data_IF_141988437899
#
_entry.id   IF_141988437899
#
_cell.length_a   1.000
_cell.length_b   1.000
_cell.length_c   1.000
_cell.angle_alpha   90.00
_cell.angle_beta   90.00
_cell.angle_gamma   90.00
#
_symmetry.space_group_name_H-M   'P 1'
#
loop_
_entity.id
_entity.type
_entity.pdbx_description
1 polymer ?
#
# COMPACT_ATOMS: atom_id res chain seq x y z
N UNK A 1 8.78 -38.02 1.79
CA UNK A 1 7.45 -37.46 0.93
C UNK A 1 7.24 -38.55 -0.12
N UNK A 2 6.86 -39.68 0.58
CA UNK A 2 6.62 -40.98 -0.03
C UNK A 2 5.44 -41.79 0.04
N UNK A 3 4.43 -40.99 0.55
CA UNK A 3 3.02 -41.88 0.65
C UNK A 3 1.64 -40.65 0.14
N UNK A 4 1.53 -41.57 -0.88
CA UNK A 4 0.39 -40.28 -1.14
C UNK A 4 -1.27 -40.62 -0.80
N UNK A 5 -0.85 -41.41 -0.29
CA UNK A 5 -2.76 -41.99 0.71
C UNK A 5 -2.38 -41.51 2.02
N UNK A 6 -1.52 -40.63 2.30
CA UNK A 6 -1.55 -40.38 4.23
C UNK A 6 -2.25 -39.47 4.61
N UNK A 7 -2.56 -39.58 5.38
CA UNK A 7 -4.08 -38.39 5.78
C UNK A 7 -3.13 -37.13 6.48
N UNK A 8 -3.22 -36.02 5.56
CA UNK A 8 -2.82 -34.94 5.78
C UNK A 8 -2.86 -34.04 6.67
N UNK A 9 -4.19 -34.19 7.46
CA UNK A 9 -4.32 -33.75 9.04
C UNK A 9 -3.63 -34.40 10.03
N UNK A 10 -4.22 -35.55 9.84
CA UNK A 10 -3.50 -36.62 10.88
C UNK A 10 -1.86 -36.29 10.99
N UNK A 11 -1.07 -36.00 9.94
CA UNK A 11 0.47 -35.82 9.81
C UNK A 11 0.44 -34.24 10.64
N UNK A 12 -0.56 -33.43 10.27
CA UNK A 12 -0.16 -31.98 10.26
C UNK A 12 -0.39 -31.86 12.21
N UNK A 13 -1.87 -32.48 12.43
CA UNK A 13 -2.20 -32.59 14.28
C UNK A 13 -0.83 -33.08 14.56
N UNK A 14 -0.21 -34.23 14.41
CA UNK A 14 1.19 -34.81 15.07
C UNK A 14 2.42 -33.94 15.56
N UNK A 15 2.46 -33.21 13.99
CA UNK A 15 3.68 -32.21 13.97
C UNK A 15 3.20 -31.31 14.80
N UNK A 16 1.95 -30.50 14.93
CA UNK A 16 1.55 -29.27 16.11
C UNK A 16 1.52 -29.72 17.62
N UNK A 17 1.02 -30.74 17.38
CA UNK A 17 0.80 -31.27 18.91
C UNK A 17 2.26 -31.38 19.65
N UNK A 18 3.40 -32.38 18.71
CA UNK A 18 4.93 -32.03 18.96
C UNK A 18 5.46 -31.30 19.48
N UNK A 19 5.36 -30.24 18.15
CA UNK A 19 5.84 -28.79 18.30
C UNK A 19 5.60 -27.77 18.91
N UNK A 20 4.51 -27.77 19.14
CA UNK A 20 3.61 -26.34 20.09
C UNK A 20 3.17 -26.93 20.81
N UNK A 21 3.03 -28.23 21.06
CA UNK A 21 1.95 -28.31 22.71
C UNK A 21 0.84 -28.01 22.78
N UNK A 22 0.80 -27.50 24.15
CA UNK A 22 -1.02 -27.09 24.65
C UNK A 22 -1.55 -25.80 23.28
N UNK A 23 -0.50 -24.99 22.61
CA UNK A 23 -0.36 -23.85 21.87
C UNK A 23 -1.29 -24.22 19.78
N UNK A 24 -0.96 -26.03 20.12
CA UNK A 24 -1.42 -27.08 19.01
C UNK A 24 -2.68 -26.63 18.33
N UNK A 25 -4.07 -26.70 19.16
CA UNK A 25 -5.28 -26.45 18.43
C UNK A 25 -5.65 -24.67 18.16
N UNK A 26 -4.90 -23.72 18.84
CA UNK A 26 -5.12 -22.54 18.41
C UNK A 26 -3.97 -22.18 16.85
N UNK A 27 -2.89 -22.21 16.47
CA UNK A 27 -2.16 -22.83 15.74
C UNK A 27 -2.83 -23.66 14.38
N UNK A 28 -3.49 -25.00 14.78
CA UNK A 28 -4.58 -25.66 13.95
C UNK A 28 -5.80 -24.83 13.10
N UNK A 29 -6.34 -24.14 14.43
CA UNK A 29 -7.46 -23.07 13.96
C UNK A 29 -7.13 -22.27 13.41
N UNK A 30 -6.07 -21.54 13.15
CA UNK A 30 -5.40 -19.99 12.27
C UNK A 30 -5.34 -20.84 11.00
N UNK A 31 -4.29 -21.97 10.82
CA UNK A 31 -4.04 -22.76 9.56
C UNK A 31 -5.43 -22.83 8.98
N UNK A 32 -5.99 -23.62 9.36
CA UNK A 32 -7.70 -24.12 8.85
C UNK A 32 -8.30 -23.16 8.26
N UNK A 33 -8.54 -22.17 9.08
CA UNK A 33 -9.13 -20.60 8.99
C UNK A 33 -8.68 -19.55 7.98
N UNK A 34 -7.63 -19.69 7.92
CA UNK A 34 -7.01 -18.84 6.64
C UNK A 34 -6.98 -19.57 5.62
N UNK A 35 -6.80 -20.48 5.17
CA UNK A 35 -6.97 -21.89 3.99
C UNK A 35 -8.34 -21.68 3.69
N UNK A 36 -9.14 -21.80 4.46
CA UNK A 36 -11.04 -22.10 3.80
C UNK A 36 -11.14 -20.59 3.41
N UNK A 37 -11.12 -19.42 4.01
CA UNK A 37 -10.73 -18.17 4.23
C UNK A 37 -10.38 -18.14 2.35
N UNK A 38 -9.44 -18.16 2.08
CA UNK A 38 -8.46 -18.22 0.87
C UNK A 38 -9.33 -19.01 0.14
N UNK A 39 -10.31 -20.51 0.00
CA UNK A 39 -10.63 -21.12 -1.16
C UNK A 39 -12.22 -20.93 -0.96
N UNK A 40 -12.62 -19.95 0.27
CA UNK A 40 -14.39 -19.59 -0.16
C UNK A 40 -13.83 -18.75 -1.11
N UNK A 41 -12.94 -17.46 -1.09
CA UNK A 41 -12.80 -16.36 -1.18
C UNK A 41 -12.64 -16.53 -2.77
N UNK A 42 -12.06 -17.70 -3.46
CA UNK A 42 -11.46 -17.18 -4.42
C UNK A 42 -9.97 -16.56 -5.09
N UNK A 43 -9.40 -16.32 -4.06
CA UNK A 43 -8.52 -15.49 -4.11
C UNK A 43 -6.98 -16.36 -4.00
N UNK A 44 -6.16 -15.35 -4.82
CA UNK A 44 -4.93 -15.93 -5.78
C UNK A 44 -4.07 -15.60 -5.02
N UNK A 45 -3.48 -17.22 -5.05
CA UNK A 45 -1.35 -16.78 -4.35
C UNK A 45 -0.44 -16.59 -5.25
N UNK A 46 -0.15 -15.54 -5.71
CA UNK A 46 0.98 -15.23 -6.97
C UNK A 46 2.61 -15.07 -6.38
N UNK A 47 3.70 -15.25 -7.49
CA UNK A 47 4.92 -15.56 -6.70
C UNK A 47 5.51 -13.86 -6.52
N UNK A 48 4.78 -13.39 -7.05
CA UNK A 48 4.94 -11.96 -6.50
C UNK A 48 3.84 -11.12 -6.05
N UNK A 49 3.26 -12.28 -4.71
CA UNK A 49 2.12 -11.28 -3.78
C UNK A 49 2.88 -10.61 -2.92
N UNK A 50 1.77 -9.59 -2.91
CA UNK A 50 1.95 -8.66 -1.79
C UNK A 50 0.66 -8.88 -0.37
N UNK A 51 0.91 -9.08 0.99
CA UNK A 51 -0.17 -9.07 1.86
C UNK A 51 -1.56 -8.44 1.41
N UNK A 52 -1.13 -6.95 0.62
CA UNK A 52 -2.06 -6.61 0.05
C UNK A 52 -3.33 -7.28 -0.81
N UNK A 53 -2.33 -8.19 -1.16
CA UNK A 53 -3.55 -8.78 -2.71
C UNK A 53 -4.75 -9.34 -1.84
N UNK A 54 -4.23 -10.13 -0.52
CA UNK A 54 -4.99 -10.82 0.04
C UNK A 54 -6.40 -10.11 0.99
N UNK A 55 -6.29 -8.62 0.73
CA UNK A 55 -6.69 -7.71 1.57
C UNK A 55 -8.23 -8.07 1.72
N UNK A 56 -9.39 -7.98 0.43
CA UNK A 56 -10.32 -8.55 0.40
C UNK A 56 -10.77 -10.14 0.54
N UNK A 57 -9.75 -11.00 0.59
CA UNK A 57 -10.01 -12.32 0.69
C UNK A 57 -9.51 -12.27 1.74
N UNK A 58 -8.57 -13.71 1.73
CA UNK A 58 -8.00 -14.39 3.13
C UNK A 58 -7.55 -13.32 4.15
N UNK A 59 -7.22 -12.40 4.21
CA UNK A 59 -6.66 -11.14 4.82
C UNK A 59 -7.60 -9.87 5.19
N UNK A 60 -8.75 -10.32 5.11
CA UNK A 60 -9.71 -9.36 5.51
C UNK A 60 -9.62 -9.12 6.65
N UNK A 61 -9.62 -7.32 7.40
CA UNK A 61 -9.60 -6.79 8.87
C UNK A 61 -9.98 -7.67 9.49
N UNK A 62 -11.47 -7.77 9.36
CA UNK A 62 -11.82 -9.27 10.20
C UNK A 62 -11.57 -10.56 10.40
N UNK A 63 -10.90 -11.12 9.46
CA UNK A 63 -10.12 -12.77 9.42
C UNK A 63 -8.64 -11.83 10.28
N UNK A 64 -8.29 -10.71 9.91
CA UNK A 64 -7.13 -10.58 10.47
C UNK A 64 -6.94 -10.18 12.22
N UNK A 65 -7.73 -9.98 12.66
CA UNK A 65 -8.55 -9.54 14.16
C UNK A 65 -9.21 -11.05 14.69
N UNK A 66 -9.69 -11.97 13.94
CA UNK A 66 -9.78 -13.55 14.95
C UNK A 66 -8.43 -14.03 14.63
N UNK A 67 -6.98 -14.23 13.42
CA UNK A 67 -6.30 -14.55 13.33
C UNK A 67 -4.97 -13.72 14.74
N UNK A 68 -5.38 -13.11 15.00
CA UNK A 68 -4.53 -12.63 15.85
C UNK A 68 -4.89 -12.99 17.26
N UNK A 69 -6.03 -12.92 17.73
CA UNK A 69 -7.06 -14.21 18.90
C UNK A 69 -6.58 -14.87 18.84
N UNK A 70 -6.72 -15.85 17.66
CA UNK A 70 -5.81 -17.61 17.74
C UNK A 70 -4.50 -17.45 18.22
N UNK A 71 -3.76 -16.72 17.89
CA UNK A 71 -2.21 -16.33 18.33
C UNK A 71 -2.18 -16.01 19.84
N UNK A 72 -3.02 -14.67 20.29
CA UNK A 72 -2.89 -14.46 21.68
C UNK A 72 -3.48 -15.74 22.63
N UNK A 73 -4.55 -16.66 21.89
CA UNK A 73 -4.89 -17.96 23.02
C UNK A 73 -3.41 -18.40 22.93
N UNK A 74 -3.01 -18.93 21.43
CA UNK A 74 -1.90 -20.11 21.28
C UNK A 74 -0.47 -19.71 22.57
N UNK A 75 -0.40 -18.18 22.69
CA UNK A 75 0.77 -17.91 23.36
C UNK A 75 0.64 -17.80 24.99
N UNK A 76 -0.76 -17.38 25.13
CA UNK A 76 -1.24 -17.46 26.69
C UNK A 76 -1.24 -19.21 26.79
N UNK A 77 -1.31 -20.29 26.24
CA UNK A 77 -1.55 -21.72 26.48
C UNK A 77 -0.08 -21.98 27.04
N UNK A 78 0.94 -21.50 26.37
CA UNK A 78 2.07 -22.34 26.40
C UNK A 78 3.30 -20.99 27.08
N UNK A 79 2.34 -19.78 27.94
CA UNK A 79 3.26 -18.74 28.84
C UNK A 79 4.13 -19.17 29.90
N UNK A 80 4.02 -20.27 30.15
CA UNK A 80 5.00 -20.73 31.45
C UNK A 80 5.79 -21.88 30.30
N UNK A 81 6.09 -22.20 29.09
CA UNK A 81 7.15 -22.65 28.51
C UNK A 81 7.60 -21.82 27.64
N UNK A 82 9.03 -21.45 27.82
CA UNK A 82 9.57 -20.59 27.47
C UNK A 82 9.38 -20.80 25.86
N UNK A 83 10.52 -22.20 25.70
CA UNK A 83 11.22 -22.83 24.40
C UNK A 83 9.95 -22.59 23.16
N UNK A 84 8.47 -23.48 24.11
CA UNK A 84 7.31 -23.67 22.97
C UNK A 84 6.76 -21.80 22.62
N UNK A 85 6.80 -21.29 23.56
CA UNK A 85 6.55 -19.87 23.60
C UNK A 85 7.17 -19.09 22.09
N UNK A 86 8.67 -19.71 22.73
CA UNK A 86 9.37 -18.32 21.31
C UNK A 86 9.06 -18.98 19.72
N UNK A 87 8.59 -20.27 19.44
CA UNK A 87 8.09 -21.04 18.37
C UNK A 87 6.66 -20.23 17.97
N UNK A 88 5.87 -20.67 19.09
CA UNK A 88 4.46 -19.47 18.45
C UNK A 88 4.95 -17.83 18.04
N UNK A 89 5.97 -17.23 18.56
CA UNK A 89 6.02 -16.07 18.46
C UNK A 89 6.77 -15.45 17.60
N UNK A 90 7.73 -17.29 16.92
CA UNK A 90 8.17 -16.88 15.79
C UNK A 90 7.23 -17.03 14.49
N UNK A 91 6.03 -18.09 14.61
CA UNK A 91 4.75 -18.31 14.05
C UNK A 91 3.95 -17.26 13.56
N UNK A 92 3.40 -16.12 14.64
CA UNK A 92 3.34 -15.04 14.61
C UNK A 92 3.68 -14.01 13.58
N UNK A 93 4.85 -14.11 13.17
CA UNK A 93 5.88 -13.02 12.51
C UNK A 93 5.42 -12.73 11.03
N UNK A 94 4.67 -13.39 10.24
CA UNK A 94 3.93 -13.59 9.17
C UNK A 94 2.55 -12.89 9.15
N UNK A 95 1.78 -13.00 10.39
CA UNK A 95 1.16 -12.31 10.55
C UNK A 95 0.82 -10.73 10.81
N UNK A 96 1.78 -10.73 11.62
CA UNK A 96 2.59 -8.97 12.57
C UNK A 96 2.98 -8.64 11.19
N UNK A 97 3.68 -9.20 9.65
CA UNK A 97 4.05 -8.18 8.96
C UNK A 97 2.69 -8.18 7.95
N UNK A 98 1.60 -9.00 7.83
CA UNK A 98 0.94 -8.56 6.77
C UNK A 98 -0.09 -7.90 7.20
N UNK A 99 -0.42 -7.43 9.19
CA UNK A 99 -0.99 -6.26 9.71
C UNK A 99 -0.55 -4.76 8.87
N UNK A 100 1.09 -4.67 9.05
CA UNK A 100 1.92 -3.65 8.91
C UNK A 100 1.43 -3.42 7.68
N UNK A 101 1.98 -4.17 6.72
CA UNK A 101 1.77 -3.46 5.51
C UNK A 101 0.18 -3.41 4.79
N UNK A 102 -0.82 -4.40 5.46
CA UNK A 102 -2.19 -3.78 5.07
C UNK A 102 -2.11 -2.47 5.79
N UNK A 103 -2.12 -2.25 6.85
CA UNK A 103 -2.44 -0.81 7.41
C UNK A 103 -1.53 0.88 6.84
N UNK A 104 -0.68 0.00 5.65
CA UNK A 104 -0.13 1.49 5.17
C UNK A 104 -1.40 2.15 4.80
N UNK A 105 -2.36 1.25 4.18
CA UNK A 105 -3.30 2.07 3.00
C UNK A 105 -4.47 2.52 4.16
N UNK A 106 -4.39 2.34 5.62
CA UNK A 106 -5.98 3.07 5.69
C UNK A 106 -6.54 2.33 6.17
N UNK A 107 -6.71 1.33 5.40
CA UNK A 107 -8.11 0.47 4.93
C UNK A 107 -9.19 0.42 6.34
N UNK A 108 -9.09 0.42 7.81
CA UNK A 108 -9.86 0.91 8.59
C UNK A 108 -9.53 1.28 9.65
N UNK A 109 -10.31 1.97 10.86
CA UNK A 109 -9.64 2.66 11.88
C UNK A 109 -8.49 1.60 12.96
N UNK A 110 -9.09 0.28 12.85
CA UNK A 110 -8.39 -0.30 13.27
C UNK A 110 -6.94 -0.76 12.60
N UNK A 111 -7.29 -0.70 11.29
CA UNK A 111 -5.83 -1.56 10.75
C UNK A 111 -5.37 -0.17 9.61
N UNK A 112 -4.82 0.76 10.67
CA UNK A 112 -4.15 2.31 9.60
C UNK A 112 -3.35 2.47 10.28
N UNK A 113 -2.21 3.10 9.65
CA UNK A 113 -1.17 3.46 10.64
C UNK A 113 -1.35 4.58 11.17
N UNK A 114 -2.28 5.69 10.40
CA UNK A 114 -2.31 6.59 11.25
C UNK A 114 -3.66 7.41 11.70
N UNK A 115 -4.22 8.52 12.41
CA UNK A 115 -5.29 8.95 13.04
C UNK A 115 -5.34 10.34 12.43
N UNK A 116 -6.37 10.43 12.22
CA UNK A 116 -6.90 12.30 12.45
C UNK A 116 -7.22 12.96 13.52
N UNK A 117 -6.03 13.50 14.18
CA UNK A 117 -6.36 14.78 15.49
C UNK A 117 -6.66 16.11 14.69
N UNK A 118 -8.08 16.35 14.47
CA UNK A 118 -8.24 17.54 14.21
C UNK A 118 -7.96 17.66 12.56
N UNK A 119 -6.80 18.82 12.18
CA UNK A 119 -7.08 19.20 10.92
C UNK A 119 -5.46 18.37 10.77
N UNK A 120 -4.18 17.83 11.42
CA UNK A 120 -3.62 17.11 11.12
C UNK A 120 -3.81 15.54 10.94
N UNK A 121 -2.76 14.95 10.57
CA UNK A 121 -2.55 13.24 10.63
C UNK A 121 -1.17 13.31 11.87
N UNK A 122 -1.69 11.95 12.41
CA UNK A 122 -0.55 11.25 13.58
C UNK A 122 -0.28 9.98 13.59
N UNK A 123 0.63 9.35 13.65
CA UNK A 123 1.24 8.23 13.62
C UNK A 123 1.19 7.54 14.73
N UNK A 124 -0.27 6.18 14.80
CA UNK A 124 -0.67 5.53 15.88
C UNK A 124 0.74 4.73 16.45
N UNK A 125 0.58 5.62 17.97
CA UNK A 125 1.36 4.67 19.08
C UNK A 125 2.06 3.66 19.04
N UNK A 126 0.39 2.56 18.87
CA UNK A 126 -0.09 1.27 18.97
C UNK A 126 0.96 0.46 17.55
N UNK A 127 0.74 1.16 16.32
CA UNK A 127 0.94 0.68 15.07
C UNK A 127 2.91 0.55 15.12
N UNK A 128 3.58 2.00 16.06
CA UNK A 128 4.78 1.88 15.74
C UNK A 128 5.64 1.11 17.11
N UNK A 129 4.90 0.82 18.52
CA UNK A 129 4.65 -0.38 18.80
C UNK A 129 5.25 -1.89 18.11
N UNK A 130 4.27 -1.98 17.75
CA UNK A 130 4.04 -3.30 16.85
C UNK A 130 4.74 -3.78 15.75
N UNK A 131 4.88 -2.56 15.31
CA UNK A 131 6.34 -2.47 14.34
C UNK A 131 8.24 -2.54 15.15
N UNK A 132 8.02 -1.94 16.02
CA UNK A 132 9.34 -2.34 16.89
C UNK A 132 9.86 -3.50 16.98
N UNK A 133 8.43 -4.09 17.71
CA UNK A 133 8.20 -5.81 18.18
C UNK A 133 8.61 -6.58 17.25
N UNK A 134 7.96 -6.41 15.64
CA UNK A 134 8.10 -7.21 14.68
C UNK A 134 9.89 -7.29 14.34
N UNK A 135 9.94 -6.43 14.34
CA UNK A 135 12.10 -6.34 13.86
C UNK A 135 12.57 -6.60 15.14
N UNK A 136 11.83 -6.33 16.00
CA UNK A 136 12.97 -7.26 17.46
C UNK A 136 12.77 -8.78 17.01
N UNK A 137 11.39 -9.11 17.16
CA UNK A 137 11.70 -10.53 17.03
C UNK A 137 12.07 -11.39 16.09
N UNK A 138 11.88 -10.31 14.59
CA UNK A 138 12.81 -11.05 13.77
C UNK A 138 14.44 -10.91 13.87
N UNK A 139 14.45 -10.16 14.25
CA UNK A 139 15.95 -10.24 14.72
C UNK A 139 16.50 -10.94 15.76
N UNK A 140 15.97 -11.36 16.52
CA UNK A 140 16.14 -12.71 17.75
C UNK A 140 16.15 -13.60 17.34
N UNK A 141 14.81 -14.02 16.12
CA UNK A 141 14.93 -15.20 15.36
C UNK A 141 16.01 -14.91 14.41
N UNK A 142 16.62 -14.30 14.19
CA UNK A 142 18.20 -14.73 13.16
C UNK A 142 17.47 -14.38 11.59
N UNK A 143 15.94 -14.20 11.38
CA UNK A 143 15.57 -13.83 9.84
C UNK A 143 16.35 -12.67 9.22
N UNK A 144 17.01 -13.10 8.01
CA UNK A 144 18.22 -12.64 7.55
C UNK A 144 17.73 -11.27 6.16
N UNK A 145 16.07 -12.50 5.71
CA UNK A 145 15.66 -11.60 4.47
C UNK A 145 13.64 -11.57 4.89
N UNK A 146 12.80 -10.45 4.25
CA UNK A 146 11.64 -10.45 4.92
C UNK A 146 11.29 -11.09 3.48
N UNK A 147 11.42 -10.72 2.10
CA UNK A 147 11.69 -11.71 0.99
C UNK A 147 12.75 -12.03 0.33
N UNK A 148 12.23 -12.31 -1.10
CA UNK A 148 13.18 -13.23 -2.00
C UNK A 148 14.38 -12.28 -2.51
N UNK A 149 13.92 -11.09 -2.93
CA UNK A 149 14.83 -10.04 -3.17
C UNK A 149 15.72 -9.52 -2.48
N UNK A 150 15.88 -9.76 -1.41
CA UNK A 150 16.40 -9.13 -0.24
C UNK A 150 15.94 -8.04 0.77
N UNK A 151 15.87 -8.12 2.00
CA UNK A 151 15.83 -6.51 2.67
C UNK A 151 15.47 -7.05 4.00
N UNK A 152 16.24 -6.62 4.87
CA UNK A 152 16.23 -7.40 6.42
C UNK A 152 15.41 -6.80 7.38
N UNK A 153 15.16 -7.33 8.31
CA UNK A 153 14.36 -6.80 9.22
C UNK A 153 14.74 -4.85 9.68
N UNK A 154 16.02 -4.65 9.66
CA UNK A 154 16.56 -3.67 10.14
C UNK A 154 16.19 -2.81 8.71
N UNK A 155 16.23 -2.59 7.44
CA UNK A 155 16.11 -1.97 6.37
C UNK A 155 14.29 -2.00 6.23
N UNK A 156 14.01 -2.53 6.87
CA UNK A 156 12.02 -2.77 6.29
C UNK A 156 11.80 -1.48 7.95
N UNK A 157 12.75 -1.64 9.20
CA UNK A 157 12.53 -0.87 9.82
C UNK A 157 12.83 1.06 9.61
N UNK A 158 13.72 0.96 8.86
CA UNK A 158 14.25 2.42 8.25
C UNK A 158 13.09 2.83 7.11
N UNK A 159 12.66 1.76 6.54
CA UNK A 159 11.61 2.10 5.29
C UNK A 159 10.18 2.27 6.08
N UNK A 160 10.21 1.67 7.32
CA UNK A 160 8.61 1.86 8.02
C UNK A 160 8.64 3.37 8.79
N UNK A 161 9.96 3.48 9.26
CA UNK A 161 10.39 4.91 10.12
C UNK A 161 9.88 6.10 9.03
N UNK A 162 10.12 5.90 7.50
CA UNK A 162 10.85 7.07 6.95
C UNK A 162 9.07 6.88 6.39
N UNK A 163 7.92 6.03 6.15
CA UNK A 163 6.14 6.01 6.09
C UNK A 163 5.65 6.19 7.21
N UNK A 164 6.12 6.17 8.60
CA UNK A 164 5.76 7.10 8.80
C UNK A 164 5.58 8.71 9.56
N UNK A 165 6.97 8.80 8.94
CA UNK A 165 6.98 10.39 8.81
C UNK A 165 6.27 10.99 7.61
N UNK A 166 6.76 10.60 6.63
CA UNK A 166 5.93 10.75 4.98
C UNK A 166 4.99 10.26 4.40
N UNK A 167 4.27 9.36 5.05
CA UNK A 167 3.44 8.65 3.86
C UNK A 167 2.04 9.18 4.03
N UNK A 168 2.08 9.88 4.69
CA UNK A 168 0.39 10.71 5.08
C UNK A 168 0.49 12.53 4.88
N UNK A 169 0.17 13.28 4.14
CA UNK A 169 -0.10 14.77 3.95
C UNK A 169 -1.69 15.55 4.33
N UNK A 170 -1.40 16.35 5.27
CA UNK A 170 -1.99 17.21 5.10
C UNK A 170 -2.25 18.54 4.13
N UNK A 171 -3.29 18.29 3.95
CA UNK A 171 -4.32 19.05 2.74
C UNK A 171 -5.80 19.25 2.52
N UNK A 172 -6.13 20.48 1.68
CA UNK A 172 -7.09 20.89 1.54
C UNK A 172 -8.30 20.10 0.33
N UNK A 173 -7.86 19.10 -0.26
CA UNK A 173 -8.05 18.43 -1.08
C UNK A 173 -8.38 16.90 0.22
N UNK A 174 -8.52 16.67 1.01
CA UNK A 174 -8.53 15.37 1.33
C UNK A 174 -10.20 14.89 1.54
N UNK A 175 -10.56 14.28 0.85
CA UNK A 175 -11.67 13.68 1.05
C UNK A 175 -12.82 14.52 -0.14
N UNK A 176 -12.26 15.03 -1.07
CA UNK A 176 -12.34 15.69 -1.65
C UNK A 176 -13.11 14.99 -3.34
N UNK A 177 -14.53 15.14 -4.02
CA UNK A 177 -14.61 14.19 -4.89
C UNK A 177 -13.48 13.87 -6.07
N UNK A 178 -13.51 12.98 -6.80
CA UNK A 178 -12.54 13.24 -7.59
C UNK A 178 -13.29 12.72 -8.61
N UNK A 179 -13.34 12.54 -10.01
CA UNK A 179 -14.19 12.66 -11.52
C UNK A 179 -12.61 12.37 -12.58
N UNK A 180 -12.77 11.54 -12.96
CA UNK A 180 -11.72 11.23 -14.37
C UNK A 180 -12.21 10.95 -15.40
N UNK A 181 -11.36 11.90 -16.30
CA UNK A 181 -12.09 11.61 -17.79
C UNK A 181 -11.64 10.43 -18.41
N UNK A 182 -10.38 9.90 -18.24
CA UNK A 182 -10.25 8.86 -18.50
C UNK A 182 -10.16 7.34 -17.26
N UNK A 183 -9.88 6.47 -17.90
CA UNK A 183 -10.23 5.06 -16.82
C UNK A 183 -8.55 4.97 -16.12
N UNK A 184 -8.92 4.55 -14.96
CA UNK A 184 -7.62 4.04 -14.18
C UNK A 184 -7.42 2.59 -14.40
N UNK A 185 -6.55 1.32 -14.26
CA UNK A 185 -6.38 -0.31 -15.04
C UNK A 185 -6.70 -0.60 -13.14
N UNK A 186 -7.37 -1.44 -13.37
CA UNK A 186 -8.37 -2.65 -12.32
C UNK A 186 -6.29 -3.24 -11.62
N UNK A 187 -5.57 -3.11 -12.39
CA UNK A 187 -4.21 -3.92 -12.11
C UNK A 187 -3.65 -3.00 -10.96
N UNK A 188 -3.76 -1.79 -11.11
CA UNK A 188 -3.51 -0.76 -10.01
C UNK A 188 -4.51 0.00 -9.42
N UNK A 189 -5.62 -0.46 -9.11
CA UNK A 189 -6.43 0.61 -8.15
C UNK A 189 -6.18 1.85 -7.33
N UNK A 190 -5.84 0.64 -6.51
CA UNK A 190 -5.45 1.64 -4.91
C UNK A 190 -6.44 1.92 -4.40
N UNK A 191 -7.39 2.97 -4.40
CA UNK A 191 -8.55 3.07 -3.68
C UNK A 191 -9.82 3.58 -5.32
N UNK A 192 -9.39 3.56 -6.54
CA UNK A 192 -10.09 4.28 -7.22
C UNK A 192 -9.66 5.39 -7.33
N UNK A 193 -10.54 6.75 -7.87
CA UNK A 193 -10.18 7.63 -8.10
C UNK A 193 -10.18 8.67 -6.88
N UNK A 194 -10.70 8.42 -5.48
CA UNK A 194 -10.41 8.85 -4.25
C UNK A 194 -8.67 8.78 -3.95
N UNK A 195 -8.22 7.54 -4.23
CA UNK A 195 -6.58 7.45 -4.20
C UNK A 195 -5.67 9.23 -4.06
N UNK A 196 -6.18 9.47 -5.31
CA UNK A 196 -5.88 10.94 -5.16
C UNK A 196 -5.74 12.11 -4.48
N UNK A 197 -6.63 11.83 -3.47
CA UNK A 197 -7.30 12.60 -2.33
C UNK A 197 -7.59 12.45 -0.90
N UNK A 198 -6.59 11.29 -0.60
CA UNK A 198 -6.87 10.20 0.68
C UNK A 198 -6.06 10.60 1.67
N UNK A 199 -5.02 11.32 1.44
CA UNK A 199 -4.06 12.21 2.63
C UNK A 199 -2.42 11.12 2.41
N UNK A 200 -3.17 9.58 1.77
CA UNK A 200 -1.69 8.49 1.56
C UNK A 200 -0.60 8.81 0.72
N UNK A 201 0.69 8.60 0.75
CA UNK A 201 1.63 9.33 -0.23
C UNK A 201 2.20 7.65 -1.02
N UNK A 202 2.73 7.50 -2.08
CA UNK A 202 3.38 6.18 -2.99
C UNK A 202 4.45 6.71 -2.53
N UNK A 203 5.13 5.12 -2.66
CA UNK A 203 6.34 5.17 -1.82
C UNK A 203 7.46 4.95 -2.85
N UNK A 204 8.84 4.18 -3.34
CA UNK A 204 9.63 4.52 -4.33
C UNK A 204 9.45 2.91 -4.89
N UNK A 205 8.44 2.33 -4.66
CA UNK A 205 7.42 1.21 -4.83
C UNK A 205 5.98 1.21 -5.44
N UNK A 206 5.74 1.03 -6.29
CA UNK A 206 4.65 1.04 -7.19
C UNK A 206 3.56 0.34 -7.09
N UNK A 207 3.31 -0.81 -6.25
CA UNK A 207 2.63 -1.62 -5.70
C UNK A 207 2.16 -0.71 -4.18
N UNK A 208 2.44 0.41 -4.11
CA UNK A 208 1.90 1.40 -2.39
C UNK A 208 1.75 2.73 -3.26
N UNK A 209 0.33 2.58 -3.22
CA UNK A 209 -0.14 3.99 -2.92
C UNK A 209 -0.28 4.61 -4.36
N UNK A 210 -0.25 4.12 -5.59
CA UNK A 210 -0.34 4.62 -6.62
C UNK A 210 -1.18 4.40 -7.77
N UNK A 211 -2.26 5.22 -8.18
CA UNK A 211 -2.82 4.73 -8.86
C UNK A 211 -2.70 4.89 -10.57
N UNK A 212 -2.58 3.87 -11.11
CA UNK A 212 -2.48 3.51 -12.39
C UNK A 212 -2.69 3.65 -13.71
N UNK A 213 -2.35 4.27 -14.52
CA UNK A 213 -3.31 4.68 -16.00
C UNK A 213 -2.48 4.02 -17.13
N UNK A 214 -3.07 2.77 -17.79
CA UNK A 214 -2.32 2.15 -18.77
C UNK A 214 -2.66 2.70 -20.23
N UNK A 215 -1.74 3.38 -20.79
CA UNK A 215 -1.66 3.85 -21.83
C UNK A 215 -2.87 5.07 -22.18
N UNK A 216 -2.90 5.59 -20.75
CA UNK A 216 -3.94 6.54 -20.94
C UNK A 216 -3.24 7.80 -20.22
N UNK A 217 -3.75 9.42 -20.64
CA UNK A 217 -3.23 10.14 -19.63
C UNK A 217 -4.09 10.21 -18.46
N UNK A 218 -3.45 11.03 -17.36
CA UNK A 218 -4.17 11.79 -16.60
C UNK A 218 -5.00 12.71 -16.54
N UNK A 219 -6.58 12.50 -16.51
CA UNK A 219 -7.13 14.14 -16.47
C UNK A 219 -7.91 14.17 -15.46
N UNK A 220 -7.74 14.60 -14.49
CA UNK A 220 -8.80 14.21 -13.10
C UNK A 220 -9.15 15.90 -13.05
N UNK A 221 -10.37 15.61 -12.12
CA UNK A 221 -11.40 16.75 -11.81
C UNK A 221 -11.45 16.78 -10.26
N UNK A 222 -10.79 17.40 -9.06
CA UNK A 222 -11.11 17.19 -7.57
C UNK A 222 -11.91 18.39 -7.17
N UNK A 223 -13.22 18.05 -7.07
CA UNK A 223 -14.42 19.06 -6.42
C UNK A 223 -14.19 19.02 -4.81
N UNK A 224 -14.25 20.05 -4.44
CA UNK A 224 -14.55 20.77 -3.28
C UNK A 224 -15.94 21.05 -2.49
N UNK A 225 -15.96 20.54 -1.26
CA UNK A 225 -17.54 20.78 -0.58
C UNK A 225 -17.89 22.47 -0.86
N UNK A 226 -17.58 23.03 -2.10
CA UNK A 226 -18.04 24.57 -1.44
C UNK A 226 -16.22 24.91 -2.18
N UNK A 227 -16.80 26.37 -1.88
CA UNK A 227 -15.46 27.29 -2.82
C UNK A 227 -14.41 27.01 -1.49
N UNK A 228 -13.07 27.05 -1.83
CA UNK A 228 -11.63 26.97 -1.04
C UNK A 228 -10.88 28.11 -1.65
N UNK A 229 -10.03 28.60 -0.73
CA UNK A 229 -9.25 29.16 -0.34
C UNK A 229 -7.93 28.72 -1.02
N UNK A 230 -7.07 28.59 -2.35
CA UNK A 230 -6.11 27.79 -2.48
C UNK A 230 -4.80 28.56 -2.92
N UNK A 231 -4.07 27.77 -2.43
CA UNK A 231 -2.53 28.71 -2.36
C UNK A 231 -1.37 27.88 -2.96
N UNK A 232 -1.51 26.34 -2.60
CA UNK A 232 -0.57 25.42 -3.76
C UNK A 232 -1.19 24.66 -3.91
N UNK A 233 -1.16 23.88 -5.24
CA UNK A 233 -1.49 22.68 -5.56
C UNK A 233 -0.18 22.17 -6.15
N UNK A 234 0.08 20.37 -5.93
CA UNK A 234 0.85 19.63 -5.86
C UNK A 234 0.05 18.42 -6.60
N UNK A 235 1.38 17.84 -6.91
CA UNK A 235 0.45 16.05 -7.47
C UNK A 235 2.26 15.07 -7.69
N UNK A 236 2.53 14.11 -7.14
CA UNK A 236 3.54 13.47 -7.58
C UNK A 236 2.98 12.37 -8.46
N UNK A 237 4.32 11.90 -9.29
CA UNK A 237 4.54 11.02 -10.06
C UNK A 237 6.08 10.03 -10.12
N UNK A 238 5.60 8.69 -10.24
CA UNK A 238 6.54 7.84 -10.17
C UNK A 238 7.14 7.57 -11.51
N UNK A 239 8.54 7.32 -11.21
CA UNK A 239 9.28 6.86 -12.77
C UNK A 239 9.93 5.38 -12.08
N UNK A 240 9.46 4.45 -12.90
CA UNK A 240 10.69 3.58 -12.76
C UNK A 240 10.62 2.71 -13.89
N UNK A 241 11.20 3.19 -15.32
CA UNK A 241 11.67 3.02 -16.23
C UNK A 241 11.95 1.32 -16.63
N UNK A 242 11.97 0.81 -16.22
CA UNK A 242 12.05 -0.78 -16.33
C UNK A 242 10.89 -1.64 -16.24
N UNK A 243 9.85 -1.12 -15.23
CA UNK A 243 8.39 -1.28 -15.27
C UNK A 243 7.38 -0.68 -16.01
N UNK A 244 8.03 0.23 -17.15
CA UNK A 244 7.22 0.93 -18.41
C UNK A 244 6.38 2.50 -17.56
N UNK A 245 6.83 2.65 -16.65
CA UNK A 245 6.49 3.85 -15.53
C UNK A 245 7.47 4.86 -15.86
N UNK A 246 6.75 6.41 -16.28
CA UNK A 246 6.92 7.23 -16.45
C UNK A 246 6.42 8.51 -15.83
N UNK A 247 7.42 9.40 -15.18
CA UNK A 247 6.90 10.62 -14.72
C UNK A 247 6.29 11.49 -16.31
N UNK A 248 5.05 12.20 -16.14
CA UNK A 248 4.53 12.89 -17.48
C UNK A 248 5.53 13.86 -18.05
N UNK A 249 6.21 14.33 -19.27
CA UNK A 249 6.58 15.44 -20.21
C UNK A 249 6.00 16.91 -19.26
N UNK A 250 4.83 16.73 -19.04
CA UNK A 250 3.70 18.15 -18.34
C UNK A 250 3.21 18.08 -18.08
N UNK A 251 2.43 18.42 -16.93
CA UNK A 251 1.65 18.60 -15.93
C UNK A 251 1.18 20.17 -16.32
N UNK A 252 -0.73 20.14 -16.78
CA UNK A 252 -1.32 21.26 -16.58
C UNK A 252 -2.51 21.51 -15.49
N UNK A 253 -1.92 23.04 -14.69
CA UNK A 253 -2.90 22.99 -13.55
C UNK A 253 -4.19 23.96 -13.99
N UNK A 254 -5.20 23.44 -13.78
CA UNK A 254 -6.27 24.35 -14.06
C UNK A 254 -7.24 25.01 -12.77
N UNK A 255 -8.05 25.63 -13.14
CA UNK A 255 -8.74 26.14 -11.83
C UNK A 255 -10.40 26.55 -12.16
N UNK A 256 -11.35 26.76 -11.40
CA UNK A 256 -12.88 26.70 -11.73
C UNK A 256 -13.48 27.16 -10.39
N UNK A 257 -14.37 27.84 -10.57
CA UNK A 257 -15.53 28.07 -9.51
C UNK A 257 -17.08 27.06 -10.12
N UNK A 258 -16.94 27.66 -11.12
CA UNK A 258 -18.25 26.93 -11.70
C UNK A 258 -18.17 24.91 -12.58
N UNK A 259 -17.08 24.76 -12.45
CA UNK A 259 -16.86 23.57 -13.12
C UNK A 259 -17.07 23.34 -14.61
N UNK A 260 -17.39 24.17 -15.35
CA UNK A 260 -17.30 24.49 -16.37
C UNK A 260 -16.25 25.68 -17.37
N UNK A 261 -15.53 26.87 -16.88
CA UNK A 261 -14.98 27.35 -17.14
C UNK A 261 -13.31 27.14 -16.74
N UNK A 262 -12.45 26.55 -17.11
CA UNK A 262 -11.01 26.75 -16.39
C UNK A 262 -9.97 27.62 -16.52
N UNK A 263 -9.49 28.15 -15.68
CA UNK A 263 -8.63 29.03 -15.80
C UNK A 263 -7.24 28.48 -16.01
N UNK A 264 -6.16 28.51 -16.68
CA UNK A 264 -4.93 27.63 -16.81
C UNK A 264 -4.64 28.44 -15.69
N UNK A 265 -3.98 27.91 -14.90
CA UNK A 265 -3.33 28.27 -13.54
C UNK A 265 -1.30 28.02 -14.14
N UNK A 266 -0.97 27.40 -14.44
CA UNK A 266 0.42 26.59 -14.64
C UNK A 266 0.27 25.64 -15.21
N UNK A 267 1.84 25.24 -16.14
CA UNK A 267 2.29 24.46 -17.19
C UNK A 267 3.59 23.68 -16.31
N UNK A 268 4.12 22.30 -16.42
CA UNK A 268 5.24 22.65 -15.58
C UNK A 268 5.61 21.23 -16.43
N UNK A 269 6.92 21.10 -16.56
CA UNK A 269 7.62 20.07 -17.17
C UNK A 269 8.84 19.67 -16.26
N UNK A 270 8.54 18.16 -16.65
CA UNK A 270 9.55 17.15 -15.73
C UNK A 270 10.99 17.63 -15.76
N UNK A 271 11.81 17.39 -14.82
CA UNK A 271 12.81 17.55 -14.53
C UNK A 271 13.74 16.19 -14.82
N UNK A 272 13.18 15.11 -14.47
CA UNK A 272 13.71 14.01 -14.55
C UNK A 272 13.77 13.60 -16.04
N UNK A 273 15.21 12.72 -16.35
CA UNK A 273 15.54 12.37 -17.46
C UNK A 273 15.00 11.11 -17.82
N UNK A 274 14.49 10.43 -19.00
CA UNK A 274 13.18 9.57 -19.07
C UNK A 274 14.56 8.66 -19.81
N UNK A 275 15.45 8.54 -19.70
CA UNK A 275 16.28 7.59 -19.63
C UNK A 275 17.21 7.35 -18.16
N UNK A 276 16.56 7.67 -16.92
CA UNK A 276 16.92 7.47 -15.68
C UNK A 276 15.94 6.09 -15.27
N UNK A 277 16.98 4.72 -15.16
CA UNK A 277 16.03 3.88 -14.60
C UNK A 277 15.73 3.59 -13.33
N UNK A 278 16.29 4.65 -12.35
CA UNK A 278 16.01 4.41 -11.01
C UNK A 278 15.02 4.61 -10.38
N UNK A 279 14.32 4.59 -9.61
CA UNK A 279 13.17 4.59 -9.04
C UNK A 279 13.11 6.20 -8.61
N UNK A 280 12.10 7.18 -9.17
CA UNK A 280 12.24 8.38 -8.84
C UNK A 280 10.51 8.74 -8.81
N UNK A 281 10.47 9.82 -7.88
CA UNK A 281 9.50 10.36 -7.75
C UNK A 281 9.54 11.57 -7.76
N UNK A 282 8.87 12.26 -8.36
CA UNK A 282 8.78 14.12 -8.84
C UNK A 282 7.47 14.97 -8.43
N UNK A 283 7.06 15.97 -7.46
CA UNK A 283 6.42 16.68 -7.02
C UNK A 283 6.48 17.50 -8.25
N UNK A 284 4.90 18.16 -9.15
CA UNK A 284 5.21 18.52 -10.04
C UNK A 284 3.68 20.16 -8.97
N UNK A 285 4.15 20.93 -9.29
CA UNK A 285 3.21 21.77 -8.39
C UNK A 285 3.02 23.91 -8.83
N UNK A 286 1.80 23.85 -8.51
CA UNK A 286 1.53 25.06 -9.00
C UNK A 286 0.78 26.17 -7.85
N UNK A 287 1.71 27.03 -7.70
CA UNK A 287 1.69 28.46 -6.41
C UNK A 287 0.42 29.19 -7.22
N UNK A 288 -0.95 29.15 -6.14
CA UNK A 288 -1.80 30.38 -6.87
C UNK A 288 -2.10 31.08 -5.76
N UNK A 289 -1.51 32.32 -5.94
CA UNK A 289 -1.28 33.26 -5.14
C UNK A 289 -3.23 33.82 -4.36
N UNK A 290 -3.73 33.20 -3.21
CA UNK A 290 -5.31 33.53 -2.55
C UNK A 290 -6.07 33.38 -3.51
N UNK A 291 -6.33 32.66 -4.34
CA UNK A 291 -7.75 32.09 -5.58
C UNK A 291 -8.46 31.55 -4.80
N UNK A 292 -9.70 31.22 -5.30
CA UNK A 292 -10.69 30.51 -4.68
C UNK A 292 -11.62 29.63 -5.84
N UNK A 293 -11.42 27.97 -5.62
CA UNK A 293 -11.75 27.69 -6.61
C UNK A 293 -12.57 26.47 -6.10
N UNK A 294 -13.28 25.73 -6.58
CA UNK A 294 -14.46 24.47 -6.56
C UNK A 294 -14.24 24.03 -6.64
N UNK A 295 -13.59 23.66 -8.54
CA UNK A 295 -12.96 22.77 -8.89
C UNK A 295 -11.31 22.78 -9.37
N UNK A 296 -10.75 21.65 -9.09
CA UNK A 296 -9.41 21.89 -9.57
C UNK A 296 -9.08 20.77 -10.88
N UNK A 297 -8.59 21.03 -12.10
CA UNK A 297 -7.95 20.06 -12.95
C UNK A 297 -6.57 20.03 -13.44
N UNK A 298 -6.52 18.94 -13.10
CA UNK A 298 -4.85 18.18 -13.44
C UNK A 298 -4.92 17.37 -14.91
N UNK A 299 -4.07 17.89 -15.75
CA UNK A 299 -3.99 16.95 -16.99
C UNK A 299 -2.55 16.76 -17.44
N UNK A 300 -1.91 15.46 -17.92
CA UNK A 300 -1.22 15.25 -18.29
C UNK A 300 -0.30 14.95 -19.76
N UNK A 301 0.11 15.11 -20.00
CA UNK A 301 1.31 14.42 -21.54
C UNK A 301 2.42 13.93 -21.14
N UNK A 302 2.05 12.76 -21.59
CA UNK A 302 3.15 11.62 -20.71
C UNK A 302 3.52 10.38 -22.50
N UNK A 303 4.44 9.45 -22.26
CA UNK A 303 4.43 8.16 -23.12
C UNK A 303 3.02 7.74 -22.27
N UNK A 304 2.21 7.34 -23.13
CA UNK A 304 1.03 6.36 -23.89
C UNK A 304 1.23 5.19 -23.89
N UNK A 305 2.38 5.21 -24.43
CA UNK A 305 3.32 3.79 -25.17
C UNK A 305 4.73 3.86 -25.13
N UNK A 306 5.35 2.81 -24.85
CA UNK A 306 6.51 2.98 -24.37
C UNK A 306 7.27 2.99 -25.87
N UNK A 307 8.24 3.92 -25.41
CA UNK A 307 9.30 4.44 -26.77
C UNK A 307 10.23 3.84 -27.09
N UNK A 308 10.47 4.10 -28.78
CA UNK A 308 11.39 2.83 -29.73
C UNK A 308 12.31 2.44 -28.59
N UNK A 309 13.31 2.98 -27.88
CA UNK A 309 14.77 3.02 -27.09
C UNK A 309 14.26 1.80 -26.31
N UNK A 310 13.19 1.83 -25.58
CA UNK A 310 12.76 1.27 -24.14
C UNK A 310 12.47 -0.19 -24.66
N UNK A 311 12.87 -1.37 -23.59
CA UNK A 311 12.61 -2.98 -23.84
C UNK A 311 11.19 -3.27 -24.62
N UNK A 312 10.15 -2.45 -23.72
CA UNK A 312 8.78 -2.39 -23.62
C UNK A 312 8.82 -2.10 -25.20
N UNK A 313 9.12 -1.52 -26.01
CA UNK A 313 8.66 -0.50 -27.16
C UNK A 313 7.76 -0.76 -27.78
N UNK A 314 6.45 0.17 -28.21
CA UNK A 314 5.17 -0.31 -28.90
C UNK A 314 4.39 -0.70 -27.84
N UNK A 315 4.47 -1.54 -26.84
CA UNK A 315 3.45 -1.51 -25.31
C UNK A 315 3.14 -0.40 -25.05
N UNK A 316 1.82 -0.47 -23.93
CA UNK A 316 1.16 0.77 -23.45
C UNK A 316 2.30 1.16 -22.22
N UNK A 317 2.66 2.26 -22.18
CA UNK A 317 3.29 2.70 -20.70
C UNK A 317 2.47 3.33 -19.79
N UNK A 318 3.03 3.18 -18.63
CA UNK A 318 2.63 3.72 -17.17
C UNK A 318 2.16 4.63 -17.05
N UNK A 319 1.16 5.53 -16.10
CA UNK A 319 1.09 6.80 -15.43
C UNK A 319 0.64 6.00 -14.23
N UNK A 320 1.59 6.26 -12.86
CA UNK A 320 0.93 6.68 -11.91
C UNK A 320 0.85 7.59 -11.11
N UNK A 321 0.42 7.86 -10.42
CA UNK A 321 -0.01 9.49 -9.21
C UNK A 321 -0.38 8.88 -8.00
N UNK A 322 0.15 9.68 -6.98
CA UNK A 322 -0.63 8.81 -5.77
C UNK A 322 -1.62 9.97 -5.20
N UNK A 323 -1.01 11.45 -4.65
CA UNK A 323 -1.89 12.77 -4.26
C UNK A 323 -1.69 14.02 -4.62
N UNK A 324 -3.44 14.48 -4.36
CA UNK A 324 -3.12 15.93 -5.27
C UNK A 324 -3.61 16.58 -4.38
#
# INVERSE_FOLDING_TARGET
>A
MWNPDMDVDAVMNDFLNGFYGDASPHLRKYIDHMREALVESGGSLTIYGYPWDGYQTYLSPALLHEYTSYFDDAEAAVSDKPDILARVEKARLPLEFAILEISKRNVTETYSLFKRTGERWEVKPEMREKMELFVRNSNRFQFKRLHEMGFTPNEYHGSMTYYFENGITDHLAYGATVKLKNPYSDKYPVGGATALTDGLRGTNDYHFNWLGFEGHELDAVVTFNGTTLVNNISVNFLQDAKSWVWIPHNVEFSGSTDGVNYQRLKSEKKKTDEHDFEKIIETFSATVENNQFQFIRITTQSFIQCPEWHLGAGGKAWIFADEI
#
